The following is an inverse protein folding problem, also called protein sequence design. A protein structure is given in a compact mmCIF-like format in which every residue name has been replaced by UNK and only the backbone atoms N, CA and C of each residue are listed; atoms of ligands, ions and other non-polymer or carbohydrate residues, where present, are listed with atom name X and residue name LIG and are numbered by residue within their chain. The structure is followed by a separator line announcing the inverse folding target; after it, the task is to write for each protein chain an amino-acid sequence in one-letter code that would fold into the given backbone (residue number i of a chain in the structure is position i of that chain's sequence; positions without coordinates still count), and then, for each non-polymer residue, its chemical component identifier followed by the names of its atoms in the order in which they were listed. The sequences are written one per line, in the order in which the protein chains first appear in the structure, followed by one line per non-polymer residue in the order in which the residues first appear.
data_IF_447072270195
#
_entry.id   IF_447072270195
#
_cell.length_a   1.000
_cell.length_b   1.000
_cell.length_c   1.000
_cell.angle_alpha   90.00
_cell.angle_beta   90.00
_cell.angle_gamma   90.00
#
_symmetry.space_group_name_H-M   'P 1'
#
loop_
_entity.id
_entity.type
_entity.pdbx_description
1 polymer ?
#
# COMPACT_ATOMS: atom_id res chain seq x y z
N UNK A 1 -11.93 -2.19 -11.77
CA UNK A 1 -13.11 -1.07 -12.19
C UNK A 1 -12.83 -0.13 -13.16
N UNK A 2 -13.64 -0.16 -13.91
CA UNK A 2 -13.49 0.72 -15.26
C UNK A 2 -13.28 2.48 -14.46
N UNK A 3 -12.98 3.55 -15.12
CA UNK A 3 -12.76 4.49 -15.15
C UNK A 3 -12.19 4.84 -13.41
N UNK A 4 -11.22 4.04 -12.97
CA UNK A 4 -10.16 4.70 -11.48
C UNK A 4 -9.45 4.67 -12.20
N UNK A 5 -8.67 6.06 -11.28
CA UNK A 5 -7.31 6.26 -11.66
C UNK A 5 -6.06 5.29 -10.93
N UNK A 6 -5.18 5.32 -10.92
CA UNK A 6 -3.93 4.76 -10.89
C UNK A 6 -3.70 4.87 -9.16
N UNK A 7 -4.47 4.75 -8.07
CA UNK A 7 -4.69 4.64 -7.13
C UNK A 7 -5.18 3.32 -6.41
N UNK A 8 -4.72 2.81 -5.48
CA UNK A 8 -4.74 1.52 -5.02
C UNK A 8 -4.29 0.95 -3.63
N UNK A 9 -5.59 1.34 -2.69
CA UNK A 9 -5.88 1.23 -1.31
C UNK A 9 -5.72 -0.61 -0.82
N UNK A 10 -4.75 -1.00 -0.46
CA UNK A 10 -4.95 -2.15 0.10
C UNK A 10 -4.63 -2.75 1.71
N UNK A 11 -4.97 -3.41 2.60
CA UNK A 11 -4.39 -4.16 3.42
C UNK A 11 -4.10 -5.64 3.33
N UNK A 12 -3.16 -5.88 4.20
CA UNK A 12 -3.23 -7.66 3.94
C UNK A 12 -3.42 -8.12 5.72
N UNK A 13 -3.85 -9.23 5.51
CA UNK A 13 -4.60 -10.43 6.99
C UNK A 13 -3.60 -10.26 7.57
N UNK A 14 -3.35 -9.69 8.88
CA UNK A 14 -2.35 -9.93 9.96
C UNK A 14 -0.96 -9.07 9.40
N UNK A 15 -1.07 -8.20 8.69
CA UNK A 15 -0.30 -6.95 8.69
C UNK A 15 -0.71 -5.76 8.86
N UNK A 16 -0.06 -4.76 9.71
CA UNK A 16 -0.58 -3.66 10.31
C UNK A 16 0.01 -2.36 8.78
N UNK A 17 -1.10 -1.52 8.63
CA UNK A 17 -0.66 -0.69 7.37
C UNK A 17 0.45 -0.21 7.77
N UNK A 18 1.07 0.25 9.05
CA UNK A 18 1.99 1.23 8.89
C UNK A 18 3.72 0.36 9.37
N UNK A 19 3.52 -0.70 9.72
CA UNK A 19 4.42 -1.85 9.53
C UNK A 19 4.90 -2.18 8.12
N UNK A 20 3.88 -1.90 7.54
CA UNK A 20 4.11 -2.25 6.06
C UNK A 20 4.66 -1.27 5.24
N UNK A 21 4.06 -0.11 5.70
CA UNK A 21 5.19 1.29 4.82
C UNK A 21 6.29 1.05 5.36
N UNK A 22 6.69 0.86 6.72
CA UNK A 22 7.99 1.19 7.44
C UNK A 22 9.10 0.10 6.51
N UNK A 23 8.21 -1.07 6.46
CA UNK A 23 9.01 -2.02 6.21
C UNK A 23 9.70 -1.80 4.34
N UNK A 24 8.63 -1.53 3.93
CA UNK A 24 8.43 -1.32 2.10
C UNK A 24 9.74 -0.08 2.01
N UNK A 25 9.41 0.94 2.63
CA UNK A 25 10.75 1.56 2.68
C UNK A 25 11.59 1.64 3.07
N UNK A 26 12.48 0.71 3.68
CA UNK A 26 12.94 -0.03 3.85
C UNK A 26 14.04 -0.94 2.77
N UNK A 27 12.58 -1.04 1.19
CA UNK A 27 13.19 -1.56 0.15
C UNK A 27 13.27 -0.46 -0.71
N UNK A 28 13.34 0.76 -0.39
CA UNK A 28 13.42 1.85 -1.71
C UNK A 28 11.84 1.93 -1.84
N UNK A 29 10.80 1.80 -1.17
CA UNK A 29 9.55 1.48 -2.00
C UNK A 29 8.78 2.55 -0.95
N UNK A 30 8.60 4.01 -1.75
CA UNK A 30 7.90 4.60 -1.06
C UNK A 30 6.31 4.71 -1.21
N UNK A 31 5.27 4.35 0.14
CA UNK A 31 4.21 4.43 0.20
C UNK A 31 3.25 4.95 1.15
N UNK A 32 2.00 5.25 1.25
CA UNK A 32 1.10 5.99 2.50
C UNK A 32 0.61 4.67 3.25
N UNK A 33 1.26 5.00 4.57
CA UNK A 33 -0.38 3.69 5.35
C UNK A 33 -1.27 5.38 6.02
N UNK A 34 -2.28 4.71 7.05
CA UNK A 34 -3.08 5.41 7.20
C UNK A 34 -4.39 5.56 6.89
N UNK A 35 -5.25 6.19 7.32
CA UNK A 35 -6.33 7.40 6.72
C UNK A 35 -6.68 8.05 5.64
N UNK A 36 -5.68 8.70 5.39
CA UNK A 36 -5.63 9.68 3.89
C UNK A 36 -6.05 10.53 4.17
N UNK A 37 -6.42 11.32 4.95
CA UNK A 37 -7.47 12.11 5.34
C UNK A 37 -8.77 11.87 4.91
N UNK A 38 -9.50 10.80 4.95
CA UNK A 38 -10.45 9.99 4.64
C UNK A 38 -10.72 9.34 6.02
N UNK A 39 -11.33 9.66 6.89
CA UNK A 39 -11.78 8.93 7.90
C UNK A 39 -12.62 8.54 8.02
N UNK A 40 -14.05 8.93 7.87
CA UNK A 40 -15.35 8.85 7.44
C UNK A 40 -15.49 7.38 6.58
N UNK A 41 -14.84 7.43 4.88
CA UNK A 41 -14.44 6.47 4.19
C UNK A 41 -13.80 4.86 5.12
N UNK A 42 -12.90 5.12 5.86
CA UNK A 42 -12.27 4.04 6.56
C UNK A 42 -13.51 3.69 7.49
N UNK A 43 -13.82 4.31 8.12
CA UNK A 43 -15.14 3.66 9.24
C UNK A 43 -15.82 2.88 8.53
N UNK A 44 -16.44 3.33 7.30
CA UNK A 44 -17.17 2.58 6.13
C UNK A 44 -17.00 1.65 6.19
N UNK A 45 -15.17 1.26 5.60
CA UNK A 45 -14.89 -0.06 5.04
C UNK A 45 -14.81 -1.23 6.71
N UNK A 46 -15.12 -0.67 7.86
CA UNK A 46 -14.24 -0.68 9.20
C UNK A 46 -12.77 -0.89 9.49
N UNK A 47 -11.94 -0.12 9.24
CA UNK A 47 -10.70 -0.56 9.05
C UNK A 47 -10.01 0.76 9.64
N UNK A 48 -9.14 0.28 10.41
CA UNK A 48 -8.41 1.45 11.17
C UNK A 48 -7.58 2.23 9.90
N UNK A 49 -6.58 1.68 8.82
CA UNK A 49 -5.54 2.21 8.48
C UNK A 49 -5.57 1.11 7.13
N UNK A 50 -5.03 1.82 5.87
CA UNK A 50 -4.47 1.32 4.60
C UNK A 50 -3.62 1.62 4.46
N UNK A 51 -2.80 0.72 3.02
CA UNK A 51 -1.31 1.28 2.80
C UNK A 51 -2.02 1.71 1.46
N UNK A 52 -1.05 2.53 0.85
CA UNK A 52 -1.95 2.87 -0.40
C UNK A 52 -0.36 3.22 -1.47
N UNK A 53 -0.79 2.50 -2.75
CA UNK A 53 0.37 2.83 -3.97
C UNK A 53 -0.29 3.95 -4.79
N UNK A 54 0.24 4.69 -4.95
CA UNK A 54 -0.27 5.95 -5.91
C UNK A 54 0.30 6.23 -7.27
N UNK A 55 0.56 5.86 -8.37
CA UNK A 55 1.06 5.41 -9.37
C UNK A 55 0.95 7.04 -9.98
N UNK A 56 1.72 7.37 -10.84
CA UNK A 56 1.82 8.66 -11.69
C UNK A 56 2.43 8.02 -13.16
N UNK A 57 2.14 8.71 -14.03
CA UNK A 57 3.04 8.67 -15.72
C UNK A 57 4.17 8.65 -15.70
N UNK A 58 4.85 9.06 -15.05
CA UNK A 58 6.53 8.59 -14.65
C UNK A 58 6.56 7.08 -14.17
N UNK A 59 5.71 6.55 -13.28
CA UNK A 59 6.15 5.35 -12.67
C UNK A 59 6.57 4.44 -14.17
N UNK A 60 7.15 3.03 -13.46
CA UNK A 60 7.61 2.04 -14.70
C UNK A 60 7.35 0.90 -14.47
N UNK A 61 7.16 -0.17 -15.45
CA UNK A 61 6.33 -1.45 -14.84
C UNK A 61 7.42 -1.94 -14.02
N UNK A 62 8.52 -1.81 -14.30
CA UNK A 62 9.90 -2.33 -13.75
C UNK A 62 9.67 -1.85 -12.11
N UNK A 63 8.97 -0.73 -11.91
CA UNK A 63 8.83 -0.33 -10.40
C UNK A 63 7.65 -0.71 -10.07
N UNK A 64 6.57 -1.67 -10.70
CA UNK A 64 5.65 -2.58 -10.32
C UNK A 64 6.49 -3.77 -9.89
N UNK A 65 7.13 -4.14 -10.55
CA UNK A 65 7.51 -5.28 -10.56
C UNK A 65 8.40 -5.34 -9.25
N UNK A 66 9.26 -4.60 -8.91
CA UNK A 66 10.12 -3.84 -7.80
C UNK A 66 9.45 -3.79 -6.34
N UNK A 67 7.89 -3.28 -6.30
CA UNK A 67 7.20 -3.01 -5.25
C UNK A 67 6.31 -4.48 -5.10
N UNK A 68 5.93 -5.45 -6.15
CA UNK A 68 5.70 -6.98 -5.96
C UNK A 68 6.50 -7.38 -4.84
N UNK A 69 7.57 -7.51 -5.37
CA UNK A 69 8.97 -8.41 -5.00
C UNK A 69 9.17 -7.60 -3.60
N UNK A 70 9.32 -6.47 -3.13
CA UNK A 70 9.27 -5.78 -1.91
C UNK A 70 8.26 -6.15 -0.75
N UNK A 71 7.02 -6.09 -1.42
CA UNK A 71 5.70 -6.43 -0.73
C UNK A 71 5.92 -8.32 -0.13
N UNK A 72 6.27 -9.03 -1.32
CA UNK A 72 6.30 -10.42 -0.87
C UNK A 72 7.19 -10.90 0.08
N UNK A 73 8.67 -10.02 -0.12
CA UNK A 73 9.19 -10.17 1.22
C UNK A 73 8.81 -9.47 2.55
N UNK A 74 8.34 -8.24 2.47
CA UNK A 74 7.84 -7.70 3.43
C UNK A 74 6.51 -8.65 3.97
N UNK A 75 5.80 -9.42 3.47
CA UNK A 75 4.70 -10.10 3.90
C UNK A 75 5.32 -11.46 4.99
N UNK A 76 6.50 -11.90 3.60
CA UNK A 76 7.33 -13.20 5.18
C UNK A 76 7.59 -12.84 6.26
N UNK A 77 8.12 -11.44 6.61
CA UNK A 77 8.61 -11.01 7.41
C UNK A 77 7.61 -10.86 8.42
N UNK A 78 6.59 -10.48 8.46
CA UNK A 78 5.16 -10.10 8.91
C UNK A 78 4.64 -11.25 9.88
N UNK A 79 4.69 -12.53 9.32
CA UNK A 79 3.78 -13.70 9.14
C UNK A 79 2.74 -14.02 8.02
#
# INVERSE_FOLDING_TARGET
APNKAAVVSFQIEGAHAHDLATLLDLQGVAVRSGQHCAHPLLQYYGVAATCRASLAFYNTHDEIESFMAALKKVRTLLG
#
